data_IF_295143254864
#
_entry.id   IF_295143254864
#
_cell.length_a   1.000
_cell.length_b   1.000
_cell.length_c   1.000
_cell.angle_alpha   90.00
_cell.angle_beta   90.00
_cell.angle_gamma   90.00
#
_symmetry.space_group_name_H-M   'P 1'
#
loop_
_entity.id
_entity.type
_entity.pdbx_description
1 polymer ?
#
# COMPACT_ATOMS: atom_id res chain seq x y z
N UNK A 1 -6.48 -22.71 -9.81
CA UNK A 1 -6.03 -22.03 -10.58
C UNK A 1 -6.13 -19.82 -10.22
N UNK A 2 -7.36 -20.01 -9.61
CA UNK A 2 -7.12 -18.77 -8.92
C UNK A 2 -5.99 -18.36 -7.51
N UNK A 3 -5.75 -19.30 -7.24
CA UNK A 3 -4.75 -19.40 -6.10
C UNK A 3 -3.26 -19.06 -6.76
N UNK A 4 -2.84 -19.38 -7.44
CA UNK A 4 -1.66 -19.20 -8.34
C UNK A 4 -1.64 -18.05 -9.06
N UNK A 5 -3.04 -17.68 -9.63
CA UNK A 5 -2.44 -16.37 -10.18
C UNK A 5 -2.47 -15.00 -9.20
N UNK A 6 -3.35 -15.48 -7.99
CA UNK A 6 -3.45 -14.24 -6.52
C UNK A 6 -1.90 -14.22 -6.18
N UNK A 7 -1.28 -15.39 -6.15
CA UNK A 7 -0.11 -15.52 -5.34
C UNK A 7 1.42 -14.70 -6.49
N UNK A 8 0.95 -15.07 -8.51
CA UNK A 8 1.85 -14.57 -8.90
C UNK A 8 1.50 -12.62 -9.51
N UNK A 9 0.36 -12.63 -8.68
CA UNK A 9 0.01 -10.79 -8.95
C UNK A 9 0.81 -9.99 -8.05
N UNK A 10 0.52 -11.08 -6.37
CA UNK A 10 1.11 -10.69 -5.27
C UNK A 10 2.82 -10.17 -5.23
N UNK A 11 3.49 -11.11 -6.10
CA UNK A 11 4.94 -11.34 -6.30
C UNK A 11 5.31 -9.88 -7.31
N UNK A 12 4.40 -9.82 -7.92
CA UNK A 12 4.76 -8.70 -9.52
C UNK A 12 4.73 -7.26 -8.54
N UNK A 13 3.54 -7.06 -7.88
CA UNK A 13 3.55 -6.06 -7.05
C UNK A 13 4.87 -5.94 -6.11
N UNK A 14 5.10 -6.84 -5.43
CA UNK A 14 6.07 -6.66 -4.51
C UNK A 14 7.38 -6.45 -4.96
N UNK A 15 7.71 -6.93 -5.99
CA UNK A 15 9.10 -6.60 -6.90
C UNK A 15 9.02 -5.24 -7.56
N UNK A 16 7.91 -5.09 -7.81
CA UNK A 16 7.33 -3.41 -8.36
C UNK A 16 7.69 -2.52 -7.46
N UNK A 17 7.30 -2.72 -6.07
CA UNK A 17 7.21 -1.52 -5.16
C UNK A 17 8.71 -1.78 -4.88
N UNK A 18 9.29 -2.53 -3.82
CA UNK A 18 10.93 -2.93 -4.01
C UNK A 18 11.75 -2.17 -5.03
N UNK A 19 11.58 -2.26 -6.03
CA UNK A 19 12.12 -1.79 -7.64
C UNK A 19 11.49 0.02 -7.38
N UNK A 20 10.54 0.64 -7.36
CA UNK A 20 9.80 1.53 -6.86
C UNK A 20 10.63 2.51 -6.03
N UNK A 21 10.60 2.13 -5.21
CA UNK A 21 10.98 2.45 -3.50
C UNK A 21 12.35 1.84 -3.19
N UNK A 22 13.38 1.92 -4.01
CA UNK A 22 14.16 1.34 -3.82
C UNK A 22 15.04 2.24 -3.35
N UNK A 23 15.14 3.22 -3.52
CA UNK A 23 15.88 5.09 -3.15
C UNK A 23 15.48 5.30 -1.77
N UNK A 24 14.28 5.07 -1.56
CA UNK A 24 13.93 5.21 0.22
C UNK A 24 14.21 4.26 0.88
N UNK A 25 14.17 3.33 0.92
CA UNK A 25 14.15 1.85 1.36
C UNK A 25 15.97 1.88 1.96
N UNK A 26 16.56 1.93 0.54
CA UNK A 26 18.67 2.11 0.98
C UNK A 26 18.50 3.39 1.60
N UNK A 27 18.43 5.06 1.39
CA UNK A 27 18.17 6.16 1.60
C UNK A 27 17.92 5.92 3.43
N UNK A 28 17.13 5.44 3.67
CA UNK A 28 16.34 5.28 4.79
C UNK A 28 17.51 4.10 5.72
N UNK A 29 18.16 3.62 5.36
CA UNK A 29 18.99 2.50 6.18
C UNK A 29 19.44 3.10 6.28
N UNK A 30 20.69 3.91 5.37
CA UNK A 30 21.84 4.55 5.64
C UNK A 30 21.65 5.48 6.97
N UNK A 31 20.34 6.50 6.86
CA UNK A 31 19.64 7.22 7.72
C UNK A 31 19.83 6.91 9.19
N UNK A 32 18.89 5.33 9.49
CA UNK A 32 18.58 4.63 10.35
C UNK A 32 20.27 4.18 11.08
N UNK A 33 20.74 3.59 10.48
CA UNK A 33 22.03 3.24 10.44
C UNK A 33 23.09 4.09 11.01
N UNK A 34 23.55 5.16 10.78
CA UNK A 34 24.39 6.64 10.82
C UNK A 34 23.34 6.95 12.35
N UNK A 35 22.09 7.19 12.46
CA UNK A 35 21.75 7.40 13.54
C UNK A 35 21.56 6.40 15.00
N UNK A 36 21.46 5.28 14.23
CA UNK A 36 21.61 4.30 15.60
C UNK A 36 23.22 3.78 15.80
N UNK A 37 23.98 4.03 14.90
CA UNK A 37 25.69 4.41 15.23
C UNK A 37 26.08 5.30 16.25
N UNK A 38 25.28 6.60 15.30
CA UNK A 38 26.31 7.75 16.29
C UNK A 38 26.44 7.58 18.23
N UNK A 39 25.23 6.88 18.54
CA UNK A 39 25.01 7.22 20.28
C UNK A 39 26.42 5.77 20.48
N UNK A 40 26.44 5.35 19.82
CA UNK A 40 28.00 3.92 20.58
C UNK A 40 29.11 4.90 20.66
N UNK A 41 29.40 6.34 20.15
CA UNK A 41 30.53 6.99 19.73
C UNK A 41 30.12 8.27 21.14
N UNK A 42 29.06 9.07 20.93
CA UNK A 42 28.97 10.23 22.01
C UNK A 42 27.76 10.10 22.78
N UNK A 43 27.26 8.71 23.40
CA UNK A 43 26.34 8.43 24.39
C UNK A 43 25.55 9.17 24.79
N UNK A 44 24.45 9.25 23.81
CA UNK A 44 23.41 10.32 23.62
C UNK A 44 22.26 9.40 22.93
N UNK A 45 21.49 9.56 24.19
CA UNK A 45 20.57 9.13 24.41
C UNK A 45 18.87 9.42 22.93
N UNK A 46 19.22 10.36 23.05
CA UNK A 46 18.41 11.50 22.50
C UNK A 46 18.55 11.38 20.92
N UNK A 47 19.54 11.06 20.43
CA UNK A 47 20.19 10.37 18.84
C UNK A 47 19.69 9.06 18.79
N UNK A 48 19.04 7.98 19.71
CA UNK A 48 19.07 6.61 19.77
C UNK A 48 17.64 6.60 19.54
N UNK A 49 17.06 7.51 20.56
CA UNK A 49 15.41 7.13 20.60
C UNK A 49 14.81 8.00 19.12
N UNK A 50 15.50 9.04 18.58
CA UNK A 50 15.31 9.21 17.30
C UNK A 50 15.32 8.46 16.21
N UNK A 51 16.44 7.73 16.39
CA UNK A 51 16.97 6.84 15.40
C UNK A 51 15.93 5.55 14.97
N UNK A 52 15.60 5.60 16.46
CA UNK A 52 14.27 4.01 16.23
C UNK A 52 13.23 4.72 16.52
N UNK A 53 12.30 5.70 16.81
CA UNK A 53 11.80 6.57 15.92
C UNK A 53 11.55 6.59 15.02
N UNK A 54 12.04 6.79 14.05
CA UNK A 54 12.76 7.35 12.57
C UNK A 54 12.56 6.08 11.83
N UNK A 55 13.37 4.91 12.41
CA UNK A 55 13.24 3.66 11.40
C UNK A 55 11.53 2.61 11.70
N UNK A 56 11.34 2.87 12.77
CA UNK A 56 9.79 2.38 13.09
C UNK A 56 9.02 2.94 11.97
N UNK A 57 9.00 4.63 12.19
CA UNK A 57 7.99 5.15 11.59
C UNK A 57 7.89 5.36 10.04
N UNK A 58 8.88 5.10 9.29
CA UNK A 58 9.53 4.91 8.26
C UNK A 58 9.21 3.80 7.40
N UNK A 59 9.43 2.52 8.23
CA UNK A 59 9.32 1.06 7.65
C UNK A 59 7.82 0.30 7.83
N UNK A 60 7.78 0.61 9.33
CA UNK A 60 7.05 -0.38 9.94
C UNK A 60 5.10 0.94 9.45
N UNK A 61 5.76 2.14 9.97
CA UNK A 61 4.39 2.64 9.31
C UNK A 61 4.22 2.93 8.00
N UNK A 62 5.13 4.22 7.50
CA UNK A 62 4.71 4.44 5.74
C UNK A 62 5.49 3.02 4.82
N UNK A 63 6.21 2.81 4.76
CA UNK A 63 6.62 1.58 3.67
C UNK A 63 5.92 0.56 3.89
N UNK A 64 5.33 -0.36 5.05
CA UNK A 64 4.50 -1.53 5.22
C UNK A 64 3.37 -0.85 5.49
N UNK A 65 2.10 0.61 5.51
CA UNK A 65 1.08 0.81 5.20
C UNK A 65 1.11 0.82 3.84
N UNK A 66 1.54 1.79 3.17
CA UNK A 66 1.56 1.67 1.60
C UNK A 66 1.64 0.17 0.76
N UNK A 67 2.35 -0.57 1.73
CA UNK A 67 2.41 -1.75 0.86
C UNK A 67 1.55 -2.62 0.58
N UNK A 68 1.11 -2.72 2.42
CA UNK A 68 -0.37 -3.50 2.30
C UNK A 68 -1.50 -3.00 1.48
N UNK A 69 -1.39 -1.40 1.48
CA UNK A 69 -2.51 -1.08 0.27
C UNK A 69 -2.54 -1.74 -0.66
N UNK A 70 -1.16 -1.52 -1.54
CA UNK A 70 -0.98 -1.73 -2.50
C UNK A 70 -1.14 -3.38 -3.03
N UNK A 71 -0.57 -4.11 -2.27
CA UNK A 71 -1.40 -5.74 -2.04
C UNK A 71 -2.40 -6.11 -1.63
N UNK A 72 -3.43 -5.43 -1.15
CA UNK A 72 -4.81 -5.46 -0.67
C UNK A 72 -5.56 -5.45 -2.55
N UNK A 73 -5.13 -4.19 -3.43
CA UNK A 73 -5.47 -3.95 -4.75
C UNK A 73 -5.42 -4.84 -5.37
N UNK A 74 -3.97 -5.56 -5.23
CA UNK A 74 -4.12 -6.56 -5.99
C UNK A 74 -4.22 -7.88 -5.74
N UNK A 75 -4.51 -8.33 -4.42
CA UNK A 75 -5.82 -9.74 -4.10
C UNK A 75 -6.82 -8.96 -4.58
N UNK A 76 -7.68 -8.20 -4.23
CA UNK A 76 -8.79 -7.68 -4.55
C UNK A 76 -8.78 -7.55 -6.15
N UNK A 77 -8.19 -7.11 -7.09
CA UNK A 77 -8.20 -7.41 -8.74
C UNK A 77 -7.92 -8.69 -8.87
N UNK A 78 -7.20 -9.39 -8.64
CA UNK A 78 -7.08 -10.96 -9.21
C UNK A 78 -8.25 -11.90 -8.39
N UNK A 79 -9.37 -11.42 -7.40
CA UNK A 79 -10.03 -12.18 -7.19
C UNK A 79 -11.99 -11.48 -7.32
N UNK A 80 -11.78 -10.45 -8.08
CA UNK A 80 -13.31 -9.68 -7.87
C UNK A 80 -13.21 -9.04 -9.62
N UNK A 81 -12.43 -9.50 -10.46
CA UNK A 81 -12.29 -8.81 -11.74
C UNK A 81 -13.20 -10.09 -12.57
N UNK A 82 -13.97 -9.87 -13.95
CA UNK A 82 -14.41 -10.79 -14.46
C UNK A 82 -13.31 -11.14 -15.76
N UNK A 83 -12.80 -10.33 -15.93
CA UNK A 83 -11.22 -11.08 -16.96
C UNK A 83 -9.76 -9.95 -16.27
N UNK A 84 -9.23 -10.74 -15.41
CA UNK A 84 -8.13 -10.17 -15.36
C UNK A 84 -6.65 -10.16 -17.02
N UNK A 85 -6.27 -9.56 -17.27
CA UNK A 85 -5.40 -9.89 -18.49
C UNK A 85 -4.15 -9.95 -17.99
N UNK A 86 -3.77 -8.69 -17.31
CA UNK A 86 -2.49 -8.50 -16.62
C UNK A 86 -2.86 -6.75 -15.68
N UNK A 87 -1.91 -7.06 -14.69
CA UNK A 87 -1.38 -5.95 -13.30
C UNK A 87 -0.32 -4.75 -13.97
N UNK A 88 -0.67 -3.62 -14.95
CA UNK A 88 0.25 -2.72 -15.13
C UNK A 88 0.73 -2.10 -14.17
N UNK A 89 1.89 -2.00 -13.22
CA UNK A 89 2.67 -1.34 -12.39
C UNK A 89 2.83 0.30 -12.84
N UNK A 90 2.22 1.70 -12.60
CA UNK A 90 2.74 2.87 -12.80
C UNK A 90 3.73 3.49 -11.89
N UNK A 91 4.86 3.48 -11.93
CA UNK A 91 5.77 4.50 -10.92
C UNK A 91 6.49 5.90 -11.22
N UNK A 92 6.12 6.60 -10.53
CA UNK A 92 7.04 8.07 -10.55
C UNK A 92 7.86 7.81 -9.37
N UNK A 93 8.34 8.68 -9.07
CA UNK A 93 9.53 9.19 -7.63
C UNK A 93 8.19 9.57 -6.42
N UNK A 94 6.99 9.59 -7.17
CA UNK A 94 6.09 10.59 -5.62
C UNK A 94 5.26 9.15 -5.76
N UNK A 95 4.87 8.48 -6.76
CA UNK A 95 3.56 7.57 -6.79
C UNK A 95 3.77 6.18 -7.17
N UNK A 96 3.44 5.25 -6.70
CA UNK A 96 3.30 4.24 -6.85
C UNK A 96 1.98 3.58 -7.47
N UNK A 97 1.28 2.65 -8.28
CA UNK A 97 0.04 2.45 -8.42
C UNK A 97 -0.28 1.50 -9.34
N UNK A 98 -1.21 0.91 -8.94
CA UNK A 98 -1.86 -0.63 -9.58
C UNK A 98 -2.64 0.04 -10.63
N UNK A 99 -2.57 -0.57 -12.26
CA UNK A 99 -3.96 -0.16 -13.00
C UNK A 99 -3.93 -2.20 -13.53
N UNK A 100 -5.29 -2.33 -13.66
CA UNK A 100 -5.73 -3.70 -14.42
C UNK A 100 -6.03 -3.68 -15.57
N UNK A 101 -5.27 -4.45 -16.35
CA UNK A 101 -6.13 -4.55 -17.44
C UNK A 101 -6.91 -5.69 -17.89
N UNK A 102 -8.21 -5.51 -18.50
CA UNK A 102 -8.76 -6.64 -18.93
C UNK A 102 -10.40 -5.85 -18.65
N UNK A 103 -11.13 -6.79 -18.18
CA UNK A 103 -12.81 -6.27 -17.75
C UNK A 103 -13.17 -6.65 -16.24
N UNK A 104 -14.15 -5.63 -15.86
CA UNK A 104 -14.60 -6.13 -14.29
C UNK A 104 -16.20 -5.49 -14.54
N UNK A 105 -17.19 -5.78 -13.48
CA UNK A 105 -17.90 -5.09 -12.35
C UNK A 105 -17.91 -4.22 -12.58
N UNK A 106 -18.97 -2.81 -12.10
CA UNK A 106 -18.30 -1.81 -11.06
C UNK A 106 -18.59 -2.36 -9.85
N UNK A 107 -19.16 -3.56 -9.89
CA UNK A 107 -19.25 -4.14 -8.18
C UNK A 107 -17.52 -4.11 -7.97
N UNK A 108 -16.58 -5.22 -8.58
CA UNK A 108 -15.05 -5.42 -8.53
C UNK A 108 -14.60 -4.07 -8.61
N UNK A 109 -15.04 -2.99 -9.20
CA UNK A 109 -13.94 -2.18 -9.34
C UNK A 109 -13.84 -1.16 -8.02
N UNK A 110 -15.68 -0.75 -7.72
CA UNK A 110 -15.70 -0.75 -6.50
C UNK A 110 -15.12 -1.13 -4.93
N UNK A 111 -15.35 -2.49 -4.96
CA UNK A 111 -14.13 -3.21 -3.99
C UNK A 111 -13.22 -3.17 -4.09
N UNK A 112 -12.47 -3.24 -4.96
CA UNK A 112 -11.52 -2.79 -5.38
C UNK A 112 -10.49 -2.08 -4.94
N UNK A 113 -11.43 -0.93 -5.67
CA UNK A 113 -10.45 0.61 -4.86
C UNK A 113 -11.16 0.95 -3.57
N UNK A 114 -12.17 -0.15 -2.59
CA UNK A 114 -11.98 0.36 -1.60
C UNK A 114 -11.13 -0.96 -0.56
N UNK A 115 -10.98 -1.84 -1.10
CA UNK A 115 -10.07 -2.89 -0.76
C UNK A 115 -8.45 -2.26 -0.48
N UNK A 116 -7.84 -0.88 -0.70
CA UNK A 116 -6.65 -0.79 -0.43
C UNK A 116 -6.56 -0.10 0.73
N UNK A 117 -7.48 1.29 1.02
CA UNK A 117 -7.81 1.55 2.03
C UNK A 117 -7.80 1.37 3.24
N UNK A 118 -9.26 0.49 2.97
CA UNK A 118 -9.82 -0.41 4.42
C UNK A 118 -8.87 -1.22 4.70
N UNK A 119 -8.12 -2.52 4.12
CA UNK A 119 -7.16 -3.32 4.38
C UNK A 119 -6.04 -2.80 4.95
N UNK A 120 -5.64 -1.60 4.61
CA UNK A 120 -4.36 -1.13 5.31
C UNK A 120 -4.90 -0.44 6.76
N UNK A 121 -6.32 -0.06 6.67
CA UNK A 121 -6.57 1.04 8.33
C UNK A 121 -7.38 -0.47 9.39
N UNK A 122 -7.66 -1.33 8.64
CA UNK A 122 -8.30 -2.63 9.55
C UNK A 122 -6.59 -3.16 10.27
N UNK A 123 -5.96 -3.13 9.05
CA UNK A 123 -4.63 -3.50 10.27
C UNK A 123 -3.70 -2.67 11.09
N UNK A 124 -3.62 -1.57 10.67
CA UNK A 124 -3.40 -0.62 11.58
C UNK A 124 -4.12 -0.85 12.77
N UNK A 125 -5.42 -0.54 12.68
CA UNK A 125 -6.42 -0.90 14.02
C UNK A 125 -5.92 -2.70 14.55
N UNK A 126 -5.66 -3.37 14.03
CA UNK A 126 -5.72 -4.88 14.40
C UNK A 126 -4.20 -4.64 15.62
N UNK A 127 -3.19 -4.03 14.50
CA UNK A 127 -2.10 -3.46 15.67
C UNK A 127 -1.89 -2.66 16.53
N UNK A 128 -2.80 -1.74 16.21
CA UNK A 128 -2.63 -0.99 17.56
C UNK A 128 -3.86 -1.62 19.15
N UNK A 129 -4.63 -2.51 18.85
CA UNK A 129 -5.12 -3.33 19.58
C UNK A 129 -4.05 -4.31 20.26
N UNK A 130 -3.23 -4.85 19.30
CA UNK A 130 -2.34 -5.65 19.92
C UNK A 130 -1.11 -5.26 20.40
N UNK A 131 -0.95 -4.41 19.89
CA UNK A 131 0.40 -3.06 20.47
C UNK A 131 0.57 -1.93 20.64
N UNK A 132 -0.24 -1.02 22.25
CA UNK A 132 -0.87 -0.12 21.90
C UNK A 132 0.06 0.90 21.92
N UNK A 133 1.24 0.73 22.37
CA UNK A 133 2.47 1.93 22.26
C UNK A 133 3.36 1.70 21.03
N UNK A 134 2.89 1.23 20.13
CA UNK A 134 3.71 1.22 18.67
C UNK A 134 3.17 3.07 18.18
N UNK A 135 2.10 2.93 18.46
CA UNK A 135 2.20 4.64 17.81
C UNK A 135 2.03 5.04 16.27
N UNK A 136 1.52 3.78 15.72
CA UNK A 136 1.33 3.76 14.05
C UNK A 136 0.10 3.46 13.71
N UNK A 137 -0.99 3.84 14.28
CA UNK A 137 -2.64 3.25 14.12
C UNK A 137 -2.29 4.89 12.64
N UNK A 138 -1.58 5.72 12.47
CA UNK A 138 -1.78 7.41 12.11
C UNK A 138 -1.69 6.98 10.58
N UNK A 139 -0.24 6.34 10.32
CA UNK A 139 -0.06 5.83 8.99
C UNK A 139 -0.70 5.13 8.24
N UNK A 140 -1.39 4.07 8.86
CA UNK A 140 -2.58 2.94 8.17
C UNK A 140 -3.91 3.98 8.06
N UNK A 141 -4.36 4.43 8.82
CA UNK A 141 -6.09 5.12 9.13
C UNK A 141 -5.68 6.78 7.83
N UNK A 142 -4.34 6.83 7.77
CA UNK A 142 -4.67 8.73 6.44
C UNK A 142 -4.86 7.64 5.32
N UNK A 143 -4.92 6.12 4.98
CA UNK A 143 -4.86 5.73 3.50
C UNK A 143 -6.24 5.92 3.34
N UNK A 144 -7.16 6.01 4.18
CA UNK A 144 -8.59 6.06 4.13
C UNK A 144 -8.63 7.61 3.70
N UNK A 145 -7.91 8.48 3.57
CA UNK A 145 -8.00 9.74 2.57
C UNK A 145 -8.06 9.58 1.46
N UNK A 146 -7.65 8.39 0.71
CA UNK A 146 -7.45 7.71 -0.69
C UNK A 146 -8.71 7.70 -1.11
N UNK A 147 -10.08 7.49 -0.18
CA UNK A 147 -11.30 7.41 -0.42
C UNK A 147 -11.93 8.63 -0.69
N UNK A 148 -11.36 9.85 -0.92
CA UNK A 148 -12.28 10.95 -0.97
C UNK A 148 -12.14 11.11 -2.63
N UNK A 149 -13.25 11.53 -2.74
CA UNK A 149 -13.83 11.72 -4.34
C UNK A 149 -12.50 12.44 -5.30
N UNK A 150 -11.44 12.95 -4.70
CA UNK A 150 -10.47 14.02 -5.03
C UNK A 150 -9.23 12.56 -6.12
N UNK A 151 -9.17 11.73 -4.94
CA UNK A 151 -8.18 10.66 -5.32
C UNK A 151 -8.35 9.97 -6.34
N UNK A 152 -7.11 8.52 -6.40
CA UNK A 152 -7.69 7.86 -7.31
C UNK A 152 -8.75 6.97 -7.06
N UNK A 153 -8.64 6.11 -5.68
CA UNK A 153 -9.70 5.01 -5.07
C UNK A 153 -10.89 5.96 -4.85
N UNK A 154 -11.15 6.86 -4.15
CA UNK A 154 -12.46 7.48 -4.41
C UNK A 154 -12.97 7.71 -5.67
N UNK A 155 -12.08 8.26 -6.74
CA UNK A 155 -12.36 8.00 -7.82
C UNK A 155 -13.42 6.83 -8.66
N UNK A 156 -12.62 5.75 -8.64
CA UNK A 156 -12.64 4.28 -8.61
C UNK A 156 -14.11 3.79 -8.23
N UNK A 157 -13.97 4.17 -6.71
CA UNK A 157 -14.82 3.72 -6.24
C UNK A 157 -16.54 4.12 -6.73
N UNK A 158 -16.47 5.53 -7.15
CA UNK A 158 -17.44 6.68 -7.59
C UNK A 158 -17.67 5.91 -9.18
N UNK A 159 -16.82 5.80 -9.70
CA UNK A 159 -17.05 5.21 -10.94
C UNK A 159 -17.53 3.47 -10.56
N UNK A 160 -17.22 2.74 -9.95
CA UNK A 160 -18.09 1.82 -9.55
C UNK A 160 -19.24 1.58 -9.36
N UNK A 161 -19.54 2.84 -8.75
CA UNK A 161 -20.94 2.57 -8.00
C UNK A 161 -21.84 2.73 -9.50
N UNK A 162 -21.52 3.81 -9.90
CA UNK A 162 -22.11 4.38 -11.10
C UNK A 162 -22.79 3.43 -12.13
N UNK A 163 -21.52 2.13 -12.33
CA UNK A 163 -21.58 1.21 -13.22
C UNK A 163 -22.01 -0.67 -12.62
N UNK A 164 -22.49 -0.02 -11.37
CA UNK A 164 -22.75 -1.28 -10.53
C UNK A 164 -22.68 -3.08 -10.87
N UNK A 165 -23.69 -3.03 -12.10
CA UNK A 165 -24.13 -4.04 -12.56
C UNK A 165 -23.44 -4.30 -14.15
N UNK A 166 -22.87 -3.36 -14.60
CA UNK A 166 -22.41 -3.24 -15.74
C UNK A 166 -20.91 -3.96 -15.81
N UNK A 167 -20.42 -4.28 -16.87
CA UNK A 167 -19.25 -4.79 -17.65
C UNK A 167 -18.35 -4.02 -17.90
N UNK A 168 -17.41 -3.71 -17.40
CA UNK A 168 -16.57 -2.41 -18.28
C UNK A 168 -14.72 -3.16 -17.96
N UNK A 169 -15.08 -2.27 -19.87
CA UNK A 169 -13.32 -2.58 -19.86
C UNK A 169 -12.38 -1.94 -19.56
N UNK A 170 -11.35 -2.02 -18.91
CA UNK A 170 -10.11 -1.24 -17.91
C UNK A 170 -9.04 -1.35 -18.80
N UNK A 171 -7.78 -0.26 -19.35
CA UNK A 171 -6.88 -0.45 -19.58
C UNK A 171 -6.29 -0.47 -20.79
N UNK A 172 -7.43 -0.17 -21.85
CA UNK A 172 -6.74 -0.51 -23.59
C UNK A 172 -5.75 0.27 -23.81
#
# INVERSE_FOLDING_TARGET
MKASMVWSNVRHVLYGFLKAYTFLLVGGALISGGMLATPMYWHNTMISDLGVAFTKHLYLGLVAGFLIHETAHAIFMSVTMHSLQCIRIESTFARFSLHAVGSSTGRGIFLTAVGGPMSAALFGVLMHLTLPNFDLLGWYVIHLFNLLPLFGDGKAAIFGIRHWRSVVDLGK
#
